data_IF_048472660218
#
_entry.id   IF_048472660218
#
_cell.length_a   1.000
_cell.length_b   1.000
_cell.length_c   1.000
_cell.angle_alpha   90.00
_cell.angle_beta   90.00
_cell.angle_gamma   90.00
#
_symmetry.space_group_name_H-M   'P 1'
#
loop_
_entity.id
_entity.type
_entity.pdbx_description
1 polymer ?
#
# COMPACT_ATOMS: atom_id res chain seq x y z
N UNK A 1 1.70 -12.46 -14.62
CA UNK A 1 2.30 -13.13 -13.84
C UNK A 1 1.28 -13.60 -12.88
N UNK A 2 0.50 -13.85 -12.41
CA UNK A 2 -0.53 -14.20 -11.49
C UNK A 2 0.01 -13.96 -10.42
N UNK A 3 0.96 -15.52 -10.03
CA UNK A 3 1.47 -15.77 -8.91
C UNK A 3 2.27 -14.59 -7.84
N UNK A 4 3.00 -13.90 -8.77
CA UNK A 4 3.47 -12.59 -8.20
C UNK A 4 3.21 -12.04 -8.21
N UNK A 5 2.01 -11.71 -8.43
CA UNK A 5 0.80 -10.42 -7.75
C UNK A 5 0.11 -10.81 -6.55
N UNK A 6 0.04 -11.84 -6.52
CA UNK A 6 -0.29 -12.68 -5.45
C UNK A 6 0.45 -12.32 -4.22
N UNK A 7 1.48 -12.92 -4.30
CA UNK A 7 2.86 -12.88 -3.27
C UNK A 7 3.04 -11.29 -3.22
N UNK A 8 3.16 -10.47 -4.09
CA UNK A 8 2.64 -9.12 -3.60
C UNK A 8 1.84 -8.46 -2.69
N UNK A 9 0.81 -8.44 -3.27
CA UNK A 9 -0.11 -8.48 -2.38
C UNK A 9 -0.51 -9.33 -0.64
N UNK A 10 -0.30 -10.22 -0.68
CA UNK A 10 -0.19 -11.23 0.59
C UNK A 10 0.59 -10.87 1.62
N UNK A 11 1.85 -10.36 1.12
CA UNK A 11 3.40 -9.49 1.31
C UNK A 11 3.01 -8.91 2.15
N UNK A 12 1.56 -7.59 0.98
CA UNK A 12 1.99 -6.07 1.65
C UNK A 12 0.87 -6.17 2.90
N UNK A 13 0.00 -7.43 2.82
CA UNK A 13 -1.42 -7.79 3.33
C UNK A 13 -0.70 -7.88 5.31
N UNK A 14 0.30 -8.92 5.36
CA UNK A 14 1.09 -9.25 6.58
C UNK A 14 1.88 -8.33 6.69
N UNK A 15 2.57 -7.75 6.40
CA UNK A 15 3.65 -6.53 6.59
C UNK A 15 3.00 -5.51 6.05
N UNK A 16 1.43 -4.73 6.40
CA UNK A 16 1.45 -3.10 5.40
C UNK A 16 2.86 -2.22 5.55
N UNK A 17 3.17 -1.62 4.57
CA UNK A 17 4.16 -0.43 4.89
C UNK A 17 3.48 1.04 5.32
N UNK A 18 2.49 0.86 5.45
CA UNK A 18 1.79 2.36 6.09
C UNK A 18 1.84 1.79 7.85
N UNK A 19 2.69 2.05 8.10
CA UNK A 19 3.11 2.19 9.74
C UNK A 19 2.21 2.94 10.66
N UNK A 20 1.67 3.74 10.08
CA UNK A 20 0.78 4.87 10.71
C UNK A 20 -1.01 4.45 10.47
N UNK A 21 -1.62 5.40 11.27
CA UNK A 21 -3.07 4.85 10.93
C UNK A 21 -3.99 6.23 10.04
N UNK A 22 -4.43 5.17 9.39
CA UNK A 22 -4.98 6.31 8.39
C UNK A 22 -6.11 6.99 8.51
N UNK A 23 -5.66 8.24 8.96
CA UNK A 23 -6.29 8.95 9.93
C UNK A 23 -7.39 10.11 8.83
N UNK A 24 -8.57 10.25 9.29
CA UNK A 24 -9.67 10.89 8.85
C UNK A 24 -10.21 12.13 9.76
N UNK A 25 -10.53 13.75 9.55
CA UNK A 25 -10.94 14.34 10.62
C UNK A 25 -12.17 14.05 10.46
N UNK A 26 -13.23 13.77 11.21
CA UNK A 26 -14.66 13.92 11.84
C UNK A 26 -14.99 15.67 11.27
N UNK A 27 -16.34 15.30 10.36
CA UNK A 27 -16.50 16.39 9.33
C UNK A 27 -17.70 17.34 10.74
N UNK A 28 -17.51 18.84 10.60
CA UNK A 28 -18.59 19.59 11.37
C UNK A 28 -20.10 19.07 11.25
N UNK A 29 -20.63 18.78 12.51
CA UNK A 29 -21.85 18.04 13.15
C UNK A 29 -21.47 16.30 13.08
N UNK A 30 -20.19 15.84 13.60
CA UNK A 30 -20.18 14.94 13.82
C UNK A 30 -20.56 13.61 13.01
N UNK A 31 -20.17 12.05 13.52
CA UNK A 31 -20.64 11.29 12.67
C UNK A 31 -20.25 9.91 13.21
N UNK A 32 -21.31 9.16 12.71
CA UNK A 32 -21.76 7.76 13.70
C UNK A 32 -20.79 6.60 13.30
N UNK A 33 -19.79 6.32 13.16
CA UNK A 33 -18.87 5.02 13.06
C UNK A 33 -18.83 3.87 13.95
N UNK A 34 -19.51 2.61 13.15
CA UNK A 34 -19.41 1.49 14.32
C UNK A 34 -20.02 1.60 15.25
N UNK A 35 -21.41 2.45 15.34
CA UNK A 35 -22.29 2.57 16.17
C UNK A 35 -21.99 3.56 17.27
N UNK A 36 -20.75 3.88 17.07
CA UNK A 36 -19.87 5.46 18.19
C UNK A 36 -20.98 6.79 17.36
N UNK A 37 -20.94 7.81 18.12
CA UNK A 37 -20.91 9.26 17.86
C UNK A 37 -19.84 9.95 18.40
N UNK A 38 -18.61 10.06 17.22
CA UNK A 38 -17.79 11.14 17.05
C UNK A 38 -18.24 12.59 17.12
N UNK A 39 -17.63 13.51 17.92
CA UNK A 39 -17.79 14.77 17.26
C UNK A 39 -16.82 15.66 16.38
N UNK A 40 -17.42 16.44 15.94
CA UNK A 40 -16.35 17.26 14.59
C UNK A 40 -15.12 17.76 14.99
N UNK A 41 -14.51 17.39 14.35
CA UNK A 41 -12.49 17.91 14.67
C UNK A 41 -11.84 16.82 15.59
N UNK A 42 -12.84 15.79 15.49
CA UNK A 42 -12.35 14.11 16.21
C UNK A 42 -11.21 13.68 14.89
N UNK A 43 -10.26 13.50 15.54
CA UNK A 43 -9.33 12.50 14.44
C UNK A 43 -9.80 10.81 14.55
N UNK A 44 -10.11 10.46 13.64
CA UNK A 44 -10.66 8.85 14.10
C UNK A 44 -9.77 8.23 12.66
N UNK A 45 -9.10 7.44 12.82
CA UNK A 45 -8.14 6.51 12.33
C UNK A 45 -8.70 4.76 11.82
N UNK A 46 -7.77 4.24 10.99
CA UNK A 46 -7.82 2.68 10.76
C UNK A 46 -6.73 2.31 10.65
N UNK A 47 -6.25 1.11 11.82
CA UNK A 47 -4.70 0.44 11.82
C UNK A 47 -4.91 -0.51 10.79
N UNK A 48 -3.88 -0.66 9.89
CA UNK A 48 -4.01 -1.84 8.61
C UNK A 48 -3.16 -3.05 9.44
N UNK A 49 -2.83 -3.00 10.21
CA UNK A 49 -1.91 -4.47 11.17
C UNK A 49 -3.36 -4.76 11.53
N UNK A 50 -4.20 -4.03 11.96
CA UNK A 50 -5.44 -4.86 12.42
C UNK A 50 -6.70 -5.12 11.51
N UNK A 51 -6.72 -4.26 10.32
CA UNK A 51 -8.07 -4.55 10.32
C UNK A 51 -7.20 -5.78 8.55
N UNK A 52 -5.66 -5.75 8.40
CA UNK A 52 -5.50 -6.95 7.48
C UNK A 52 -5.41 -8.49 8.26
N UNK A 53 -6.00 -8.69 9.57
CA UNK A 53 -6.12 -9.68 10.40
C UNK A 53 -7.41 -9.83 10.90
N UNK A 54 -8.09 -9.47 10.10
CA UNK A 54 -9.47 -9.15 10.35
C UNK A 54 -9.94 -11.08 10.09
N UNK A 55 -10.09 -11.87 10.27
CA UNK A 55 -10.81 -13.32 10.36
C UNK A 55 -11.82 -13.05 10.04
N UNK A 56 -12.82 -12.36 9.37
CA UNK A 56 -13.96 -12.03 8.88
C UNK A 56 -13.96 -12.08 7.61
N UNK A 57 -13.03 -11.49 7.20
CA UNK A 57 -12.30 -10.94 5.89
C UNK A 57 -11.14 -12.09 5.19
N UNK A 58 -10.31 -11.96 6.17
CA UNK A 58 -9.23 -13.01 5.47
C UNK A 58 -9.26 -14.52 6.07
N UNK A 59 -10.04 -15.09 6.61
CA UNK A 59 -10.35 -16.33 7.35
C UNK A 59 -9.56 -16.36 8.70
N UNK A 60 -9.66 -17.66 9.25
CA UNK A 60 -8.75 -17.75 10.51
C UNK A 60 -7.26 -17.93 10.63
N UNK A 61 -6.98 -18.10 9.33
CA UNK A 61 -5.37 -18.17 8.97
C UNK A 61 -4.74 -16.68 8.34
N UNK A 62 -5.53 -15.81 8.48
CA UNK A 62 -5.50 -14.46 8.47
C UNK A 62 -4.08 -13.75 8.98
N UNK A 63 -3.37 -14.48 9.83
CA UNK A 63 -2.31 -14.11 10.56
C UNK A 63 -0.82 -15.06 9.50
N UNK A 64 -1.19 -15.63 8.98
CA UNK A 64 -0.65 -16.87 8.08
C UNK A 64 -0.60 -16.03 6.38
N UNK A 65 1.13 -15.80 5.92
CA UNK A 65 1.39 -15.41 4.62
C UNK A 65 0.75 -16.89 3.69
N UNK A 66 -0.57 -16.37 2.87
CA UNK A 66 -0.57 -17.15 1.82
C UNK A 66 -1.28 -16.43 0.63
N UNK A 67 -0.39 -16.78 0.14
CA UNK A 67 -0.94 -15.73 -1.61
C UNK A 67 -2.00 -16.99 -2.07
N UNK A 68 -1.98 -17.89 -2.12
CA UNK A 68 -3.30 -18.97 -2.71
C UNK A 68 -4.79 -18.19 -2.34
N UNK A 69 -4.44 -17.12 -1.78
CA UNK A 69 -5.94 -16.59 -1.03
C UNK A 69 -6.45 -15.44 -2.12
N UNK A 70 -5.70 -15.09 -2.73
CA UNK A 70 -5.70 -13.94 -4.05
C UNK A 70 -6.01 -14.76 -5.47
N UNK A 71 -6.02 -16.03 -5.31
CA UNK A 71 -5.74 -16.71 -6.50
C UNK A 71 -7.70 -17.69 -6.82
N UNK A 72 -8.20 -17.22 -5.52
CA UNK A 72 -9.60 -18.14 -5.54
C UNK A 72 -10.13 -17.43 -7.29
N UNK A 73 -11.23 -18.23 -7.68
CA UNK A 73 -12.52 -18.22 -8.69
C UNK A 73 -13.82 -17.55 -7.83
N UNK A 74 -13.37 -16.48 -7.10
CA UNK A 74 -14.36 -15.85 -6.54
C UNK A 74 -14.57 -14.17 -6.32
N UNK A 75 -14.82 -13.88 -7.28
CA UNK A 75 -14.92 -12.26 -7.64
C UNK A 75 -15.24 -11.51 -6.46
N UNK A 76 -16.59 -11.62 -6.31
CA UNK A 76 -16.84 -11.11 -4.61
C UNK A 76 -16.41 -10.91 -3.59
N UNK A 77 -15.94 -12.34 -3.60
CA UNK A 77 -14.65 -12.70 -1.92
C UNK A 77 -13.46 -11.56 -2.58
N UNK A 78 -12.83 -11.89 -3.75
CA UNK A 78 -11.61 -10.79 -4.45
C UNK A 78 -12.12 -9.27 -3.98
N UNK A 79 -13.37 -8.79 -4.66
CA UNK A 79 -13.70 -7.84 -4.27
C UNK A 79 -13.56 -7.14 -3.01
N UNK A 80 -14.61 -7.89 -2.10
CA UNK A 80 -14.50 -7.24 -0.63
C UNK A 80 -12.89 -6.94 -0.10
N UNK A 81 -12.28 -8.41 -0.39
CA UNK A 81 -10.71 -8.57 0.11
C UNK A 81 -9.86 -7.42 -0.30
N UNK A 82 -10.18 -6.53 -1.66
CA UNK A 82 -9.70 -5.79 -2.43
C UNK A 82 -10.06 -4.47 -1.28
N UNK A 83 -10.94 -4.09 -1.36
CA UNK A 83 -12.06 -2.93 -0.99
C UNK A 83 -11.06 -2.78 1.12
N UNK A 84 -10.64 -4.23 1.27
CA UNK A 84 -10.04 -3.76 3.10
C UNK A 84 -8.66 -4.22 3.15
N UNK A 85 -8.45 -3.65 1.59
CA UNK A 85 -6.74 -4.47 1.51
C UNK A 85 -6.18 -2.78 1.46
N UNK A 86 -5.89 -2.19 2.69
CA UNK A 86 -5.01 -0.86 2.54
C UNK A 86 -3.20 -0.93 3.44
N UNK A 87 -2.88 -1.13 2.00
CA UNK A 87 -1.00 -1.33 2.04
C UNK A 87 -0.91 -0.26 2.19
N UNK A 88 -1.09 0.92 1.72
CA UNK A 88 -0.80 2.23 1.75
C UNK A 88 -1.05 3.30 1.89
N UNK A 89 -0.99 4.17 2.64
CA UNK A 89 -1.27 5.20 3.19
C UNK A 89 -1.16 6.71 1.61
N UNK A 90 -2.58 6.25 1.14
CA UNK A 90 -2.99 7.63 -0.27
C UNK A 90 -3.46 8.67 0.40
N UNK A 91 -2.69 9.61 0.56
CA UNK A 91 -2.45 11.02 1.28
C UNK A 91 -4.17 11.89 0.06
N UNK A 92 -5.18 12.34 0.28
CA UNK A 92 -5.77 12.38 -0.10
C UNK A 92 -5.30 13.87 -1.41
N UNK A 93 -4.24 14.28 -1.09
CA UNK A 93 -3.55 15.27 -1.65
C UNK A 93 -2.76 14.52 -3.28
N UNK A 94 -2.93 13.16 -2.89
CA UNK A 94 -2.42 12.31 -4.08
C UNK A 94 -3.46 11.39 -5.29
N UNK A 95 -5.08 12.23 -4.86
CA UNK A 95 -6.04 12.07 -5.26
C UNK A 95 -6.31 12.67 -7.11
N UNK A 96 -5.26 14.18 -6.70
CA UNK A 96 -5.37 15.08 -7.68
C UNK A 96 -4.47 14.91 -8.98
N UNK A 97 -3.35 14.14 -8.68
CA UNK A 97 -2.62 14.10 -9.74
C UNK A 97 -2.08 12.59 -10.38
N UNK A 98 -3.12 13.05 -11.76
CA UNK A 98 -3.46 12.10 -12.53
C UNK A 98 -2.24 11.28 -12.87
N UNK A 99 -2.48 9.54 -12.89
CA UNK A 99 -1.70 8.41 -13.64
C UNK A 99 -0.19 8.11 -13.09
N UNK A 100 -0.67 6.78 -12.44
CA UNK A 100 0.55 5.66 -11.88
C UNK A 100 1.45 5.54 -12.99
N UNK A 101 1.81 6.10 -14.04
CA UNK A 101 2.53 5.97 -15.38
C UNK A 101 3.59 6.87 -15.25
N UNK A 102 3.56 8.48 -14.22
CA UNK A 102 4.56 9.53 -14.18
C UNK A 102 5.63 8.84 -12.85
N UNK A 103 4.78 8.40 -11.69
CA UNK A 103 5.39 7.54 -10.71
C UNK A 103 7.02 6.53 -11.29
N UNK A 104 6.53 5.58 -11.78
CA UNK A 104 7.26 4.87 -12.25
C UNK A 104 8.65 5.59 -13.29
N UNK A 105 8.11 6.68 -14.61
CA UNK A 105 9.02 7.07 -15.07
C UNK A 105 10.01 8.36 -14.11
N UNK A 106 9.41 8.40 -13.09
CA UNK A 106 10.51 9.33 -11.98
C UNK A 106 11.35 8.21 -11.57
N UNK A 107 10.93 7.12 -11.05
CA UNK A 107 12.04 6.51 -10.95
C UNK A 107 12.79 5.42 -11.96
N UNK A 108 12.44 5.41 -12.90
CA UNK A 108 13.18 4.56 -14.27
C UNK A 108 14.24 6.13 -14.66
N UNK A 109 13.64 7.43 -14.88
CA UNK A 109 14.40 8.72 -14.75
C UNK A 109 15.71 8.80 -13.46
N UNK A 110 15.10 8.89 -12.40
CA UNK A 110 16.48 8.79 -11.09
C UNK A 110 17.36 7.86 -11.47
N UNK A 111 16.53 6.12 -11.20
CA UNK A 111 18.26 5.34 -11.56
C UNK A 111 18.28 5.44 -12.69
N UNK A 112 18.26 5.77 -13.61
CA UNK A 112 18.82 5.69 -14.74
C UNK A 112 20.30 7.31 -14.88
N UNK A 113 19.86 8.11 -14.19
CA UNK A 113 20.63 9.39 -13.91
C UNK A 113 22.06 8.45 -13.10
N UNK A 114 21.15 8.03 -12.40
CA UNK A 114 22.46 7.53 -10.88
C UNK A 114 23.23 6.13 -11.65
N UNK A 115 22.75 5.77 -12.54
CA UNK A 115 23.93 4.85 -13.33
C UNK A 115 24.90 5.40 -14.45
N UNK A 116 24.54 6.37 -15.18
CA UNK A 116 25.15 7.13 -16.06
C UNK A 116 25.98 8.04 -14.48
N UNK A 117 25.74 8.50 -13.95
CA UNK A 117 26.57 9.23 -12.58
C UNK A 117 27.75 8.18 -12.34
N UNK A 118 27.28 6.88 -11.88
CA UNK A 118 28.17 5.59 -11.62
C UNK A 118 29.48 5.45 -12.67
N UNK A 119 28.38 5.10 -14.34
CA UNK A 119 29.51 4.97 -14.91
C UNK A 119 30.64 6.11 -15.61
N UNK A 120 30.13 7.17 -15.22
CA UNK A 120 31.43 8.48 -15.78
C UNK A 120 32.45 8.40 -14.76
N UNK A 121 31.84 8.00 -13.75
CA UNK A 121 32.93 7.92 -12.16
C UNK A 121 34.04 6.99 -12.72
N UNK A 122 33.66 5.61 -13.05
CA UNK A 122 34.63 4.10 -13.43
C UNK A 122 35.38 5.13 -14.79
N UNK A 123 35.18 6.03 -15.01
CA UNK A 123 36.48 6.35 -16.88
C UNK A 123 37.52 7.36 -15.63
N UNK A 124 37.27 7.63 -14.97
CA UNK A 124 38.45 8.55 -13.99
C UNK A 124 39.29 7.75 -13.26
N UNK A 125 39.77 6.61 -13.34
CA UNK A 125 40.76 6.33 -13.18
C UNK A 125 41.78 5.49 -14.03
N UNK A 126 42.92 6.12 -14.24
CA UNK A 126 43.60 6.11 -15.58
C UNK A 126 44.44 4.70 -14.48
N UNK A 127 44.60 3.78 -15.37
CA UNK A 127 45.91 2.97 -15.10
C UNK A 127 47.03 3.93 -15.29
N UNK A 128 47.45 2.93 -14.59
CA UNK A 128 49.40 3.68 -14.17
C UNK A 128 50.27 2.60 -13.35
N UNK A 129 50.87 1.73 -14.16
CA UNK A 129 51.99 1.13 -13.60
C UNK A 129 52.80 2.73 -14.12
#
# INVERSE_FOLDING_TARGET
MPNLQAVIKEALRVHPAVGLLTERVVPEGGASIAGRFFPGGSVVGINAWVQHRNQTLFEDDADYFRPDRWLINDDNKISVMNRNWIPVKIHPFWKYRSSSLEFFATLTSGFAALLEHQADREKLVPFGF
#
